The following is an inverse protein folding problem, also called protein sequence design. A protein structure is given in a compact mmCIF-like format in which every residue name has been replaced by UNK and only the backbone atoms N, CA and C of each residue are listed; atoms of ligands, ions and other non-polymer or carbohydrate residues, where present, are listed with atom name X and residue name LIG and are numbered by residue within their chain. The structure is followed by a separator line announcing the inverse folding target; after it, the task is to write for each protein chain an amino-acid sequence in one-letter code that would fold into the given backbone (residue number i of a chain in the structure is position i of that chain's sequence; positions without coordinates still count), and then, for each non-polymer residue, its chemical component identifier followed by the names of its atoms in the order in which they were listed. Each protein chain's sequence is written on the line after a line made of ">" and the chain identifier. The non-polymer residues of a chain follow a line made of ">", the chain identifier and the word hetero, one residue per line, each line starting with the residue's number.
data_IF_397286563182
#
_entry.id   IF_397286563182
#
_cell.length_a   1.000
_cell.length_b   1.000
_cell.length_c   1.000
_cell.angle_alpha   90.00
_cell.angle_beta   90.00
_cell.angle_gamma   90.00
#
_symmetry.space_group_name_H-M   'P 1'
#
loop_
_entity.id
_entity.type
_entity.pdbx_description
1 polymer ?
#
# COMPACT_ATOMS: atom_id res chain seq x y z
N UNK A 1 -14.35 -0.72 9.25
CA UNK A 1 -13.87 -1.11 7.42
C UNK A 1 -15.11 -0.80 6.89
N UNK A 2 -14.56 -0.31 5.50
CA UNK A 2 -15.50 0.31 4.47
C UNK A 2 -14.52 -0.28 2.80
N UNK A 3 -15.49 -0.01 2.50
CA UNK A 3 -15.59 -0.64 1.05
C UNK A 3 -15.39 0.81 0.49
N UNK A 4 -14.58 1.46 -0.09
CA UNK A 4 -14.09 2.69 -0.61
C UNK A 4 -15.19 2.86 -1.58
N UNK A 5 -15.57 1.49 -3.09
CA UNK A 5 -16.21 2.01 -3.96
C UNK A 5 -17.47 2.03 -3.42
N UNK A 6 -18.17 1.62 -2.41
CA UNK A 6 -19.63 1.75 -2.31
C UNK A 6 -19.61 3.16 -1.71
N UNK A 7 -18.72 4.06 -1.11
CA UNK A 7 -18.91 5.15 -0.97
C UNK A 7 -19.92 6.47 -1.76
N UNK A 8 -20.52 6.71 -1.26
CA UNK A 8 -21.42 7.79 -1.71
C UNK A 8 -20.71 9.33 -1.33
N UNK A 9 -20.76 10.39 -2.17
CA UNK A 9 -20.71 11.95 -2.16
C UNK A 9 -20.93 12.36 -0.75
N UNK A 10 -22.10 11.40 -0.24
CA UNK A 10 -22.73 12.51 0.70
C UNK A 10 -22.10 11.67 1.84
N UNK A 11 -21.60 10.53 1.98
CA UNK A 11 -20.93 9.46 3.27
C UNK A 11 -19.78 10.56 3.19
N UNK A 12 -18.93 11.12 2.36
CA UNK A 12 -17.58 11.39 2.05
C UNK A 12 -17.72 13.28 2.63
N UNK A 13 -18.78 13.45 2.39
CA UNK A 13 -18.92 14.79 2.79
C UNK A 13 -19.14 14.52 4.52
N UNK A 14 -20.16 13.92 4.62
CA UNK A 14 -20.16 14.04 6.45
C UNK A 14 -18.63 13.85 6.96
N UNK A 15 -17.76 12.33 6.42
CA UNK A 15 -16.61 12.22 7.14
C UNK A 15 -15.50 13.66 7.36
N UNK A 16 -15.69 14.19 5.95
CA UNK A 16 -14.84 15.62 6.47
C UNK A 16 -15.46 16.76 7.37
N UNK A 17 -16.73 16.57 7.59
CA UNK A 17 -17.24 17.37 8.50
C UNK A 17 -17.96 17.10 10.17
N UNK A 18 -17.50 15.84 10.09
CA UNK A 18 -17.40 15.27 11.59
C UNK A 18 -16.47 15.82 12.50
N UNK A 19 -16.86 15.66 14.39
CA UNK A 19 -15.91 16.53 14.71
C UNK A 19 -14.65 15.97 14.60
N UNK A 20 -13.46 16.88 15.02
CA UNK A 20 -12.02 15.81 14.84
C UNK A 20 -12.09 14.61 16.08
N UNK A 21 -11.10 13.58 15.75
CA UNK A 21 -10.97 12.46 16.53
C UNK A 21 -12.14 11.37 17.15
N UNK A 22 -13.33 11.79 16.40
CA UNK A 22 -14.49 10.80 16.87
C UNK A 22 -14.72 9.82 15.80
N UNK A 23 -14.42 9.34 14.23
CA UNK A 23 -13.82 8.78 14.00
C UNK A 23 -12.84 8.23 12.96
N UNK A 24 -12.61 6.96 12.81
CA UNK A 24 -11.34 6.35 12.26
C UNK A 24 -12.37 5.43 11.39
N UNK A 25 -11.83 5.03 10.24
CA UNK A 25 -11.93 4.32 9.01
C UNK A 25 -10.50 3.81 8.20
N UNK A 26 -10.99 2.12 8.22
CA UNK A 26 -10.15 1.41 7.74
C UNK A 26 -10.47 1.55 6.20
N UNK A 27 -9.61 1.19 5.28
CA UNK A 27 -9.74 1.03 3.95
C UNK A 27 -8.85 0.03 3.21
N UNK A 28 -9.42 -1.21 3.18
CA UNK A 28 -8.94 -2.32 2.56
C UNK A 28 -8.52 -2.26 1.45
N UNK A 29 -7.33 -1.94 0.84
CA UNK A 29 -6.89 -1.43 -0.76
C UNK A 29 -6.36 -2.68 -1.15
N UNK A 30 -5.54 -3.51 -0.22
CA UNK A 30 -4.82 -4.75 -0.63
C UNK A 30 -3.49 -4.65 -1.71
N UNK A 31 -4.35 -3.96 -2.41
CA UNK A 31 -3.27 -4.11 -3.90
C UNK A 31 -3.60 -2.52 -5.00
N UNK A 32 -3.40 -1.91 -5.41
CA UNK A 32 -3.67 -1.20 -6.72
C UNK A 32 -3.32 -2.08 -7.95
N UNK A 33 -2.70 -3.21 -7.96
CA UNK A 33 -2.69 -3.97 -9.35
C UNK A 33 -4.05 -4.96 -9.60
N UNK A 34 -4.40 -4.39 -10.83
CA UNK A 34 -5.48 -4.92 -11.01
C UNK A 34 -5.57 -6.31 -11.03
N UNK A 35 -4.40 -7.40 -11.82
CA UNK A 35 -4.43 -8.48 -11.87
C UNK A 35 -4.69 -9.19 -10.92
N UNK A 36 -3.83 -8.73 -9.80
CA UNK A 36 -3.92 -9.23 -8.38
C UNK A 36 -5.24 -9.25 -7.90
N UNK A 37 -6.20 -8.33 -7.83
CA UNK A 37 -7.42 -7.94 -7.63
C UNK A 37 -8.25 -8.88 -8.14
N UNK A 38 -8.05 -8.99 -9.27
CA UNK A 38 -8.57 -9.69 -10.12
C UNK A 38 -8.65 -11.35 -9.57
N UNK A 39 -7.47 -11.63 -9.25
CA UNK A 39 -7.39 -13.30 -9.02
C UNK A 39 -7.39 -13.62 -7.35
N UNK A 40 -7.59 -12.61 -7.03
CA UNK A 40 -8.22 -12.28 -5.00
C UNK A 40 -9.66 -12.34 -5.22
N UNK A 41 -10.40 -12.37 -6.32
CA UNK A 41 -11.69 -11.54 -6.52
C UNK A 41 -12.39 -10.26 -5.64
N UNK A 42 -11.34 -9.50 -5.86
CA UNK A 42 -11.44 -8.01 -4.92
C UNK A 42 -11.81 -6.91 -6.42
N UNK A 43 -12.68 -6.25 -6.29
CA UNK A 43 -12.68 -5.32 -7.13
C UNK A 43 -12.56 -3.95 -6.21
N UNK A 44 -11.63 -3.19 -7.19
CA UNK A 44 -10.95 -2.19 -6.74
C UNK A 44 -10.88 -1.20 -7.70
N UNK A 45 -10.66 0.22 -7.82
CA UNK A 45 -11.00 1.27 -8.63
C UNK A 45 -10.25 2.23 -8.04
N UNK A 46 -8.72 2.05 -7.97
CA UNK A 46 -7.67 2.94 -7.30
C UNK A 46 -7.98 4.75 -8.12
N UNK A 47 -8.44 4.66 -8.79
CA UNK A 47 -8.66 6.59 -9.51
C UNK A 47 -9.69 6.64 -8.36
N UNK A 48 -11.22 5.93 -8.40
CA UNK A 48 -12.03 5.95 -7.35
C UNK A 48 -11.59 6.23 -5.91
N UNK A 49 -11.12 5.12 -5.66
CA UNK A 49 -10.52 5.62 -3.78
C UNK A 49 -10.04 6.63 -4.03
N UNK A 50 -9.18 6.68 -4.72
CA UNK A 50 -8.28 8.45 -4.48
C UNK A 50 -8.97 9.50 -4.44
N UNK A 51 -9.99 9.52 -5.60
CA UNK A 51 -11.08 10.65 -5.43
C UNK A 51 -11.87 10.85 -4.27
N UNK A 52 -12.45 9.39 -3.57
CA UNK A 52 -13.16 9.58 -2.72
C UNK A 52 -12.63 9.80 -1.21
N UNK A 53 -11.31 9.23 -1.22
CA UNK A 53 -10.91 9.33 0.00
C UNK A 53 -9.50 10.71 0.28
N UNK A 54 -9.17 10.90 -0.35
CA UNK A 54 -8.24 12.59 -0.97
C UNK A 54 -8.95 13.30 0.08
N UNK A 55 -10.49 13.86 -0.20
CA UNK A 55 -10.76 14.88 0.34
C UNK A 55 -10.69 14.58 2.02
N UNK A 56 -11.16 13.40 2.27
CA UNK A 56 -11.42 12.89 4.29
C UNK A 56 -10.11 13.04 4.74
N UNK A 57 -8.69 12.87 3.98
CA UNK A 57 -7.49 13.46 4.40
C UNK A 57 -7.23 14.36 4.45
N UNK A 58 -7.29 15.50 3.74
CA UNK A 58 -6.97 16.48 3.40
C UNK A 58 -7.99 17.55 4.62
N UNK A 59 -9.07 16.84 5.01
CA UNK A 59 -9.91 17.49 5.55
C UNK A 59 -9.20 17.19 7.36
N UNK A 60 -8.60 16.66 7.53
CA UNK A 60 -8.18 16.14 8.72
C UNK A 60 -8.76 16.00 10.08
N UNK A 61 -10.13 15.67 9.96
CA UNK A 61 -11.44 15.12 10.92
C UNK A 61 -11.14 13.87 10.73
N UNK A 62 -11.18 13.05 9.76
CA UNK A 62 -11.15 11.61 10.37
C UNK A 62 -10.06 10.75 10.14
N UNK A 63 -9.69 10.23 10.98
CA UNK A 63 -8.59 9.05 11.14
C UNK A 63 -8.98 7.86 10.11
N UNK A 64 -7.74 8.35 8.62
CA UNK A 64 -7.98 7.25 7.78
C UNK A 64 -6.55 6.08 7.45
N UNK A 65 -7.17 4.92 7.87
CA UNK A 65 -6.37 3.66 7.60
C UNK A 65 -6.18 3.40 6.36
N UNK A 66 -4.93 3.02 5.87
CA UNK A 66 -5.40 2.29 4.55
C UNK A 66 -4.61 0.99 4.43
N UNK A 67 -5.02 -0.16 3.77
CA UNK A 67 -3.97 -1.30 4.20
C UNK A 67 -3.69 -1.85 2.92
N UNK A 68 -2.41 -2.49 2.66
CA UNK A 68 -1.86 -3.26 1.73
C UNK A 68 -1.44 -4.25 2.49
N UNK A 69 -1.82 -5.65 1.04
CA UNK A 69 -1.00 -7.13 1.86
C UNK A 69 0.38 -7.71 0.58
N UNK A 70 1.31 -7.73 1.74
CA UNK A 70 2.27 -8.11 0.96
C UNK A 70 2.13 -10.10 0.51
N UNK A 71 2.34 -10.53 -0.35
CA UNK A 71 2.56 -12.02 -1.10
C UNK A 71 1.15 -12.00 -1.44
N UNK A 72 0.51 -11.12 -2.46
CA UNK A 72 -0.74 -11.53 -2.95
C UNK A 72 -0.39 -11.92 -4.04
N UNK A 73 -1.02 -12.90 -5.30
CA UNK A 73 -1.07 -13.27 -6.74
C UNK A 73 -0.46 -11.97 -7.71
N UNK A 74 0.34 -12.25 -8.42
CA UNK A 74 0.81 -11.80 -9.39
C UNK A 74 1.85 -10.78 -8.72
N UNK A 75 2.17 -10.34 -7.28
CA UNK A 75 2.48 -9.03 -7.02
C UNK A 75 4.63 -9.09 -6.60
N UNK A 76 5.01 -9.31 -7.46
CA UNK A 76 6.31 -9.20 -6.59
C UNK A 76 6.87 -7.92 -5.64
N UNK A 77 8.27 -7.65 -5.58
CA UNK A 77 8.45 -6.62 -4.70
C UNK A 77 8.32 -5.37 -5.25
N UNK A 78 8.88 -5.28 -6.69
CA UNK A 78 8.88 -4.39 -7.78
C UNK A 78 6.98 -3.41 -7.28
N UNK A 79 6.24 -4.70 -8.21
CA UNK A 79 5.10 -3.80 -7.88
C UNK A 79 4.09 -3.59 -6.85
N UNK A 80 4.49 -4.73 -5.58
CA UNK A 80 3.73 -4.37 -4.72
C UNK A 80 4.46 -2.69 -4.32
N UNK A 81 5.96 -2.18 -4.16
CA UNK A 81 6.53 -1.11 -4.26
C UNK A 81 5.54 0.08 -5.07
N UNK A 82 4.83 -0.45 -6.48
CA UNK A 82 4.40 0.61 -6.78
C UNK A 82 3.22 0.56 -6.06
N UNK A 83 2.41 -0.09 -5.38
CA UNK A 83 1.23 -0.35 -4.74
C UNK A 83 0.85 0.61 -3.11
N UNK A 84 2.41 0.27 -3.03
CA UNK A 84 2.42 0.91 -1.53
C UNK A 84 3.12 2.95 -1.85
N UNK A 85 3.74 2.92 -2.80
CA UNK A 85 3.77 4.53 -3.93
C UNK A 85 1.97 5.32 -3.73
N UNK A 86 1.55 4.95 -4.69
CA UNK A 86 0.05 4.86 -5.05
C UNK A 86 -0.50 4.80 -3.60
N UNK A 87 -1.21 4.78 -2.62
CA UNK A 87 -1.14 4.61 -1.37
C UNK A 87 -0.71 5.87 -0.52
N UNK A 88 0.77 5.53 -0.59
CA UNK A 88 1.71 6.99 -0.01
C UNK A 88 1.31 8.30 -0.16
N UNK A 89 1.38 8.27 -1.38
CA UNK A 89 0.92 9.50 -2.30
C UNK A 89 -0.14 10.31 -1.65
N UNK A 90 -0.97 10.16 -1.35
CA UNK A 90 -2.24 10.20 -0.35
C UNK A 90 -2.01 10.85 0.59
N UNK A 91 -0.77 10.03 1.47
CA UNK A 91 -0.46 10.36 3.05
C UNK A 91 -1.76 10.43 4.06
N UNK A 92 -2.23 9.02 4.24
CA UNK A 92 -2.90 8.72 4.75
C UNK A 92 -2.56 8.68 6.93
N UNK A 93 -3.36 8.68 7.15
CA UNK A 93 -2.95 8.92 8.83
C UNK A 93 -2.16 8.06 9.13
N UNK A 94 -2.51 6.71 8.87
CA UNK A 94 -1.96 5.18 8.96
C UNK A 94 -2.02 4.56 7.77
N UNK A 95 -0.64 4.28 7.38
CA UNK A 95 -0.36 3.03 5.99
C UNK A 95 0.00 1.16 6.68
N UNK A 96 -1.17 0.42 7.05
CA UNK A 96 -0.64 -0.73 7.16
C UNK A 96 -0.06 -1.57 5.99
N UNK A 97 0.69 -2.54 6.86
CA UNK A 97 1.26 -3.47 5.44
C UNK A 97 1.41 -4.76 6.09
N UNK A 98 0.09 -5.59 5.42
CA UNK A 98 0.13 -6.56 6.25
C UNK A 98 0.46 -7.68 5.23
N UNK A 99 0.93 -8.87 5.75
CA UNK A 99 1.50 -10.22 5.11
C UNK A 99 0.33 -12.01 4.79
N UNK A 100 0.11 -12.03 3.78
CA UNK A 100 -0.90 -12.98 3.27
C UNK A 100 -0.97 -13.94 4.39
N UNK A 101 -1.78 -14.29 5.05
CA UNK A 101 -2.03 -15.98 5.70
C UNK A 101 -3.05 -16.41 4.66
N UNK A 102 -2.61 -17.91 4.72
CA UNK A 102 -2.78 -18.71 4.16
C UNK A 102 -4.03 -19.90 5.25
N UNK A 103 -4.93 -19.12 5.53
CA UNK A 103 -6.25 -19.98 6.44
C UNK A 103 -6.99 -20.97 5.75
N UNK A 104 -7.07 -21.61 6.55
CA UNK A 104 -7.87 -22.56 6.54
C UNK A 104 -9.33 -22.46 5.77
N UNK A 105 -9.38 -23.33 4.55
CA UNK A 105 -10.32 -23.20 3.67
C UNK A 105 -10.44 -21.12 2.99
N UNK A 106 -9.17 -20.86 2.82
CA UNK A 106 -9.37 -19.67 2.03
C UNK A 106 -9.23 -20.29 0.73
N UNK A 107 -9.58 -19.44 -0.61
CA UNK A 107 -9.76 -19.62 -1.83
C UNK A 107 -7.96 -19.94 -2.04
N UNK A 108 -7.84 -18.92 -2.45
CA UNK A 108 -6.45 -18.58 -2.31
C UNK A 108 -5.04 -19.67 -1.64
N UNK A 109 -5.52 -20.19 -0.57
CA UNK A 109 -4.81 -21.44 -0.35
C UNK A 109 -4.78 -23.00 -0.93
N UNK A 110 -5.81 -22.67 -2.26
CA UNK A 110 -5.92 -24.02 -2.89
C UNK A 110 -5.51 -23.26 -4.15
N UNK A 111 -4.99 -22.25 -4.53
CA UNK A 111 -4.16 -22.12 -5.83
C UNK A 111 -2.50 -22.53 -5.62
N UNK A 112 -2.93 -23.79 -6.76
CA UNK A 112 -1.49 -24.15 -7.23
C UNK A 112 -0.51 -23.22 -7.79
N UNK A 113 -0.86 -23.11 -9.23
CA UNK A 113 -0.22 -21.85 -9.78
C UNK A 113 0.91 -20.87 -8.95
N UNK A 114 0.55 -20.41 -8.02
CA UNK A 114 1.29 -19.63 -6.96
C UNK A 114 2.59 -20.14 -6.28
N UNK A 115 1.91 -21.32 -5.73
CA UNK A 115 3.38 -21.68 -5.50
C UNK A 115 3.95 -21.30 -4.26
N UNK A 116 2.67 -21.19 -3.28
CA UNK A 116 2.81 -20.40 -1.94
C UNK A 116 3.40 -21.15 -0.74
N UNK A 117 4.78 -20.70 -0.15
CA UNK A 117 5.41 -21.36 0.60
C UNK A 117 5.23 -20.93 1.62
N UNK A 118 4.11 -21.37 2.89
CA UNK A 118 3.87 -20.80 4.11
C UNK A 118 4.26 -21.54 5.30
N UNK A 119 4.17 -20.70 6.44
CA UNK A 119 4.27 -21.18 7.74
C UNK A 119 3.49 -22.14 8.13
N UNK A 120 3.33 -23.51 8.70
CA UNK A 120 2.92 -24.88 8.71
C UNK A 120 2.30 -24.57 9.88
N UNK A 121 2.87 -23.39 11.04
CA UNK A 121 2.15 -23.00 12.05
C UNK A 121 1.17 -21.83 12.12
N UNK A 122 -0.40 -21.96 12.86
CA UNK A 122 -0.78 -20.66 12.71
C UNK A 122 0.05 -19.74 13.15
N UNK A 123 -0.15 -18.02 12.44
CA UNK A 123 -1.50 -17.68 11.31
C UNK A 123 -0.92 -18.51 9.78
N UNK A 124 -0.20 -19.27 9.35
CA UNK A 124 0.27 -19.90 8.22
C UNK A 124 0.49 -18.57 7.23
N UNK A 125 1.67 -17.44 7.35
CA UNK A 125 2.21 -16.74 6.83
C UNK A 125 2.67 -17.02 5.99
N UNK A 126 2.80 -16.42 4.62
CA UNK A 126 3.09 -16.58 3.37
C UNK A 126 4.93 -16.13 3.69
N UNK A 127 5.67 -17.07 3.60
CA UNK A 127 6.76 -16.97 3.28
C UNK A 127 7.76 -17.00 1.70
N UNK A 128 7.11 -17.51 1.25
CA UNK A 128 7.87 -17.41 -1.23
C UNK A 128 6.30 -17.59 -1.53
N UNK A 129 6.38 -16.83 -3.00
CA UNK A 129 5.24 -16.96 -4.37
C UNK A 129 6.78 -17.22 -5.15
N UNK A 130 5.68 -18.01 -6.55
CA UNK A 130 6.47 -17.72 -7.50
C UNK A 130 6.95 -16.82 -7.98
N UNK A 131 6.14 -15.17 -7.85
CA UNK A 131 7.60 -14.14 -8.09
C UNK A 131 7.64 -13.43 -6.91
N UNK A 132 7.53 -13.58 -5.61
CA UNK A 132 8.18 -13.30 -4.52
C UNK A 132 8.95 -13.79 -3.59
N UNK A 133 10.07 -14.21 -3.54
CA UNK A 133 10.94 -14.81 -3.21
C UNK A 133 11.40 -14.82 -1.42
N UNK A 134 11.19 -15.14 -0.86
CA UNK A 134 12.01 -15.57 0.70
C UNK A 134 12.31 -14.21 1.37
N UNK A 135 13.50 -14.13 0.26
CA UNK A 135 14.75 -12.82 0.30
C UNK A 135 13.84 -11.58 0.56
N UNK A 136 13.36 -11.21 -0.35
CA UNK A 136 12.05 -10.09 -0.48
C UNK A 136 11.36 -10.00 0.18
N UNK A 137 10.44 -11.07 0.63
CA UNK A 137 9.12 -11.03 2.02
C UNK A 137 10.30 -10.55 3.39
N UNK A 138 11.26 -10.96 3.48
CA UNK A 138 12.33 -10.85 4.61
C UNK A 138 12.19 -9.22 4.79
N UNK A 139 13.23 -8.53 3.33
CA UNK A 139 13.42 -7.41 2.92
C UNK A 139 11.83 -6.53 3.35
N UNK A 140 10.76 -6.96 2.72
CA UNK A 140 9.02 -6.17 3.51
C UNK A 140 9.36 -6.24 4.57
N UNK A 141 9.06 -7.23 5.46
CA UNK A 141 9.53 -7.18 7.01
C UNK A 141 9.86 -5.97 7.34
N UNK A 142 11.45 -6.21 7.02
CA UNK A 142 11.92 -4.74 7.71
C UNK A 142 11.71 -3.66 7.34
N UNK A 143 10.99 -3.22 5.92
CA UNK A 143 10.57 -2.05 5.64
C UNK A 143 9.29 -1.94 6.31
N UNK A 144 8.37 -2.43 6.54
CA UNK A 144 6.86 -2.25 7.81
C UNK A 144 7.31 -2.32 9.13
N UNK A 145 8.72 -3.13 9.36
CA UNK A 145 9.12 -2.69 10.70
C UNK A 145 9.72 -1.24 11.35
N UNK A 146 10.02 -0.95 10.07
CA UNK A 146 10.77 1.24 9.87
C UNK A 146 9.70 1.94 9.55
N UNK A 147 9.28 0.86 8.79
CA UNK A 147 8.00 2.09 8.25
C UNK A 147 6.56 2.32 9.78
N UNK A 148 6.53 1.01 10.30
CA UNK A 148 5.60 1.17 11.45
C UNK A 148 6.06 2.47 12.64
N UNK A 149 7.42 1.97 12.92
CA UNK A 149 8.03 3.11 14.05
C UNK A 149 7.74 4.91 13.49
N UNK A 150 8.67 4.68 12.05
CA UNK A 150 8.52 6.23 11.58
C UNK A 150 7.44 6.78 11.10
N UNK A 151 6.61 6.02 10.17
CA UNK A 151 5.32 6.71 10.05
C UNK A 151 4.07 6.93 10.61
N UNK A 152 3.75 5.38 11.02
CA UNK A 152 2.25 5.09 11.60
C UNK A 152 2.61 5.73 13.07
N UNK A 153 4.03 6.10 13.71
CA UNK A 153 4.25 6.87 15.28
C UNK A 153 3.48 7.72 14.84
N UNK A 154 3.66 8.71 13.75
CA UNK A 154 3.59 10.17 13.47
C UNK A 154 4.46 11.37 13.98
N UNK A 155 5.27 10.53 14.52
CA UNK A 155 6.50 11.36 15.46
C UNK A 155 7.98 12.18 14.33
N UNK A 156 7.92 11.31 12.94
CA UNK A 156 8.42 12.13 11.97
C UNK A 156 7.43 12.79 10.61
N UNK A 157 6.08 12.60 10.69
CA UNK A 157 4.72 13.58 10.19
C UNK A 157 5.38 14.62 8.98
N UNK A 158 6.19 15.78 9.50
CA UNK A 158 6.63 17.03 8.80
C UNK A 158 7.78 16.07 7.74
N UNK A 159 8.21 15.01 7.96
CA UNK A 159 9.61 14.99 7.22
C UNK A 159 8.77 13.77 5.74
N UNK A 160 7.81 13.10 6.75
CA UNK A 160 7.14 12.58 5.81
C UNK A 160 6.39 13.14 4.41
N UNK A 161 5.76 13.98 4.92
CA UNK A 161 4.98 15.48 4.21
C UNK A 161 5.75 15.92 3.30
N UNK A 162 7.20 16.08 3.97
CA UNK A 162 8.20 16.67 2.39
C UNK A 162 8.76 15.76 1.71
N UNK A 163 8.96 14.31 2.39
CA UNK A 163 9.23 12.92 1.28
C UNK A 163 7.94 13.31 -0.09
N UNK A 164 6.88 12.93 1.02
CA UNK A 164 5.51 12.63 -0.07
C UNK A 164 5.09 13.88 -1.32
N UNK A 165 5.37 14.75 -0.59
CA UNK A 165 5.49 15.72 -1.51
C UNK A 165 6.25 15.82 -2.74
N UNK A 166 7.44 15.85 -2.96
CA UNK A 166 8.56 15.54 -3.53
C UNK A 166 7.85 14.08 -4.85
N UNK A 167 7.80 12.70 -3.88
CA UNK A 167 7.35 12.06 -5.04
C UNK A 167 6.14 12.13 -5.91
N UNK A 168 5.06 12.89 -5.65
CA UNK A 168 3.86 13.49 -5.87
C UNK A 168 4.49 14.04 -7.60
N UNK A 169 5.51 14.97 -7.38
CA UNK A 169 6.08 15.79 -8.13
C UNK A 169 6.58 15.20 -8.95
N UNK A 170 7.43 14.64 -9.23
CA UNK A 170 8.31 13.30 -10.04
C UNK A 170 7.05 12.85 -10.75
N UNK A 171 6.10 12.28 -9.93
CA UNK A 171 4.93 11.48 -11.06
C UNK A 171 4.24 12.20 -12.04
N UNK A 172 3.63 13.53 -11.36
CA UNK A 172 3.28 14.22 -12.35
C UNK A 172 3.91 15.11 -13.62
N UNK A 173 5.58 15.08 -12.76
CA UNK A 173 6.47 15.45 -14.16
C UNK A 173 6.62 14.31 -15.62
N UNK A 174 6.44 13.20 -15.14
CA UNK A 174 6.75 11.78 -15.90
C UNK A 174 5.14 11.46 -16.76
N UNK A 175 3.98 11.95 -16.62
CA UNK A 175 2.73 12.23 -17.12
C UNK A 175 2.60 13.02 -18.53
N UNK A 176 3.72 13.98 -18.52
CA UNK A 176 3.50 14.99 -19.46
C UNK A 176 4.37 14.43 -20.78
N UNK A 177 5.08 13.46 -20.78
CA UNK A 177 6.01 13.16 -21.65
C UNK A 177 6.06 11.68 -21.98
N UNK A 178 4.48 11.38 -22.83
CA UNK A 178 4.21 10.22 -23.22
C UNK A 178 4.99 9.85 -24.36
N UNK A 179 5.78 8.59 -24.07
CA UNK A 179 6.11 7.47 -24.72
C UNK A 179 6.11 5.97 -24.01
N UNK A 180 5.41 4.99 -24.29
CA UNK A 180 5.37 3.75 -24.14
C UNK A 180 6.79 3.24 -24.35
N UNK A 181 7.07 2.92 -23.52
CA UNK A 181 8.68 1.99 -23.37
C UNK A 181 8.99 1.50 -21.91
N UNK A 182 8.81 -0.27 -22.32
CA UNK A 182 8.51 -0.84 -20.81
C UNK A 182 10.76 -0.48 -20.81
N UNK A 183 11.01 0.31 -19.75
CA UNK A 183 11.92 -0.20 -19.14
C UNK A 183 11.86 0.82 -17.94
N UNK A 184 11.13 0.33 -16.77
CA UNK A 184 11.69 1.18 -15.90
C UNK A 184 13.00 0.77 -14.93
N UNK A 185 13.79 1.64 -15.18
CA UNK A 185 15.19 1.53 -14.59
C UNK A 185 15.13 2.54 -13.35
N UNK A 186 15.55 1.45 -12.01
CA UNK A 186 15.49 2.67 -10.86
C UNK A 186 16.40 2.60 -10.44
N UNK A 187 16.69 4.16 -10.24
CA UNK A 187 18.08 4.64 -10.10
C UNK A 187 18.82 3.61 -8.96
N UNK A 188 20.23 2.71 -8.49
CA UNK A 188 20.52 3.12 -8.17
C UNK A 188 21.02 3.98 -6.62
N UNK A 189 20.15 3.15 -5.82
CA UNK A 189 20.51 4.39 -4.01
C UNK A 189 21.75 4.80 -4.37
N UNK A 190 22.34 5.83 -4.19
CA UNK A 190 23.90 6.56 -3.80
C UNK A 190 24.15 6.03 -2.62
N UNK A 191 25.43 4.94 -2.34
CA UNK A 191 25.93 4.39 -1.03
C UNK A 191 26.02 5.34 0.08
N UNK A 192 25.26 5.61 0.74
CA UNK A 192 26.02 6.44 1.83
C UNK A 192 27.67 6.23 1.89
N UNK A 193 28.39 7.73 2.04
CA UNK A 193 29.83 7.62 2.51
C UNK A 193 30.07 8.29 3.81
N UNK A 194 30.36 7.43 4.70
CA UNK A 194 30.79 8.01 6.15
C UNK A 194 31.80 8.88 6.01
N UNK A 195 32.61 9.02 4.84
CA UNK A 195 33.81 10.27 5.23
C UNK A 195 33.20 11.74 5.08
N UNK A 196 31.89 12.19 5.19
CA UNK A 196 31.39 13.51 4.36
C UNK A 196 30.42 14.21 5.82
N UNK A 197 31.00 13.56 6.87
CA UNK A 197 30.33 14.49 8.43
C UNK A 197 31.61 14.95 8.92
#
# INVERSE_FOLDING_TARGET
>A
EMEPELMTEWETNILCETPPSRIQIEVGVQSTHKKTLDAINRYNDWPYIQKAIRPIIEAGRTHVHMDLIVGLPYENKQRFGLSFNDLFSLQPHALQIGFLKLLKGSGVRRMEEYQYISDPLAPYEVLSTHVLPYRDIRFLKHFEDVFERFYNSERFRTVFGYIGSKLIKEHTDTSITGEDTETNHVPPMKKYDPSKV
#
